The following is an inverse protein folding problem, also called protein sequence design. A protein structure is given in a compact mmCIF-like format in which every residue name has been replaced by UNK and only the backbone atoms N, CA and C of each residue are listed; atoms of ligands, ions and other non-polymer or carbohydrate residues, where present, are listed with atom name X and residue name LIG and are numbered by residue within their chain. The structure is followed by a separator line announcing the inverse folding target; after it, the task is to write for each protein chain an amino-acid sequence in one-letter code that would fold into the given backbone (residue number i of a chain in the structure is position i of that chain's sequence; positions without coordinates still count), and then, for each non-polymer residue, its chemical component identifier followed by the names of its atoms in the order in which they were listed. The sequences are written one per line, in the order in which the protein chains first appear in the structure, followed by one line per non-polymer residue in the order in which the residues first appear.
data_IF_467125502356
#
_entry.id   IF_467125502356
#
_cell.length_a   1.000
_cell.length_b   1.000
_cell.length_c   1.000
_cell.angle_alpha   90.00
_cell.angle_beta   90.00
_cell.angle_gamma   90.00
#
_symmetry.space_group_name_H-M   'P 1'
#
loop_
_entity.id
_entity.type
_entity.pdbx_description
1 polymer ?
#
# COMPACT_ATOMS: atom_id res chain seq x y z
N UNK A 1 -41.00 -49.62 -8.32
CA UNK A 1 -39.46 -49.51 -7.90
C UNK A 1 -39.31 -48.44 -8.85
N UNK A 2 -39.07 -47.55 -9.20
CA UNK A 2 -38.48 -46.38 -9.91
C UNK A 2 -37.07 -46.19 -9.08
N UNK A 3 -36.09 -46.17 -9.28
CA UNK A 3 -35.39 -44.90 -9.60
C UNK A 3 -34.06 -44.57 -9.90
N UNK A 4 -33.09 -44.98 -10.75
CA UNK A 4 -31.97 -44.53 -11.55
C UNK A 4 -31.45 -44.86 -12.93
N UNK A 5 -31.56 -44.32 -13.98
CA UNK A 5 -31.00 -44.24 -15.13
C UNK A 5 -31.00 -43.31 -16.18
N UNK A 6 -31.58 -41.76 -15.45
CA UNK A 6 -32.04 -40.76 -16.35
C UNK A 6 -31.83 -39.39 -15.80
N UNK A 7 -30.19 -39.35 -15.63
CA UNK A 7 -29.96 -37.87 -15.27
C UNK A 7 -28.16 -37.63 -15.51
N UNK A 8 -28.41 -38.11 -17.20
CA UNK A 8 -26.63 -37.57 -17.58
C UNK A 8 -27.22 -36.85 -19.09
N UNK A 9 -28.54 -36.34 -18.81
CA UNK A 9 -28.90 -35.58 -20.61
C UNK A 9 -29.46 -33.99 -20.41
N UNK A 10 -29.26 -33.64 -19.16
CA UNK A 10 -29.53 -32.25 -19.00
C UNK A 10 -28.55 -31.30 -19.13
N UNK A 11 -27.10 -31.52 -19.78
CA UNK A 11 -26.03 -30.35 -19.56
C UNK A 11 -25.71 -29.61 -21.21
N UNK A 12 -26.49 -30.00 -22.04
CA UNK A 12 -26.29 -29.71 -23.64
C UNK A 12 -27.56 -29.17 -24.38
N UNK A 13 -28.37 -28.47 -23.53
CA UNK A 13 -29.54 -27.04 -24.12
C UNK A 13 -29.14 -25.89 -23.90
N UNK A 14 -27.95 -25.38 -22.95
CA UNK A 14 -27.74 -23.88 -23.34
C UNK A 14 -26.41 -23.59 -23.85
N UNK A 15 -26.33 -24.08 -25.12
CA UNK A 15 -25.23 -23.11 -26.02
C UNK A 15 -25.59 -23.83 -27.54
N UNK A 16 -27.04 -22.41 -28.28
CA UNK A 16 -27.68 -22.71 -29.17
C UNK A 16 -28.80 -21.24 -29.60
N UNK A 17 -28.24 -20.09 -28.52
CA UNK A 17 -28.93 -18.81 -28.72
C UNK A 17 -28.09 -17.26 -29.08
N UNK A 18 -27.37 -17.86 -29.26
CA UNK A 18 -25.77 -16.56 -30.20
C UNK A 18 -25.73 -17.49 -31.80
N UNK A 19 -26.84 -16.94 -32.35
CA UNK A 19 -26.93 -17.02 -34.06
C UNK A 19 -27.98 -17.02 -34.29
N UNK A 20 -28.76 -16.33 -34.95
CA UNK A 20 -28.59 -15.64 -36.48
C UNK A 20 -29.48 -14.47 -36.31
N UNK A 21 -28.91 -13.22 -36.62
CA UNK A 21 -29.23 -12.63 -37.23
C UNK A 21 -28.40 -11.57 -38.47
N UNK A 22 -28.47 -12.41 -39.63
CA UNK A 22 -28.23 -12.01 -40.86
C UNK A 22 -28.70 -10.18 -40.95
N UNK A 23 -28.37 -9.40 -41.62
CA UNK A 23 -27.40 -9.35 -43.11
C UNK A 23 -27.30 -7.77 -43.31
N UNK A 24 -25.69 -7.86 -43.67
CA UNK A 24 -25.61 -6.55 -45.18
C UNK A 24 -26.22 -5.32 -44.42
N UNK A 25 -24.89 -4.10 -44.48
CA UNK A 25 -24.65 -3.43 -45.53
C UNK A 25 -23.66 -2.72 -45.31
N UNK A 26 -22.72 -2.54 -46.48
CA UNK A 26 -21.26 -1.76 -47.03
C UNK A 26 -20.16 -1.30 -46.12
N UNK A 27 -19.00 -1.48 -47.06
CA UNK A 27 -17.50 -1.12 -47.71
C UNK A 27 -17.14 -0.49 -46.46
N UNK A 28 -16.09 -0.32 -46.09
CA UNK A 28 -14.66 0.41 -46.62
C UNK A 28 -13.90 0.60 -45.44
N UNK A 29 -12.45 0.24 -46.00
CA UNK A 29 -10.95 0.46 -45.56
C UNK A 29 -10.42 -0.47 -44.38
N UNK A 30 -9.03 -1.64 -44.64
CA UNK A 30 -8.81 -1.47 -43.25
C UNK A 30 -7.36 -0.41 -42.50
N UNK A 31 -7.73 0.47 -41.19
CA UNK A 31 -6.67 0.22 -40.71
C UNK A 31 -6.32 0.01 -39.56
N UNK A 32 -4.65 -0.41 -39.40
CA UNK A 32 -4.10 -1.23 -38.53
C UNK A 32 -4.03 -0.71 -37.22
N UNK A 33 -4.79 -1.22 -36.72
CA UNK A 33 -4.90 -0.66 -35.04
C UNK A 33 -4.15 -1.59 -33.96
N UNK A 34 -2.80 -0.78 -33.90
CA UNK A 34 -1.53 -1.27 -32.96
C UNK A 34 -2.56 -1.30 -31.59
N UNK A 35 -2.25 -2.75 -31.27
CA UNK A 35 -2.52 -3.31 -29.54
C UNK A 35 -1.74 -2.03 -28.76
N UNK A 36 -2.17 -1.08 -28.34
CA UNK A 36 -1.99 -0.51 -26.89
C UNK A 36 -2.73 -1.70 -25.98
N UNK A 37 -1.66 -2.22 -25.09
CA UNK A 37 -2.21 -2.75 -23.88
C UNK A 37 -2.28 -2.08 -22.81
N UNK A 38 -3.49 -1.66 -22.46
CA UNK A 38 -3.36 -0.22 -21.84
C UNK A 38 -3.64 -1.27 -20.24
N UNK A 39 -2.92 -0.84 -19.77
CA UNK A 39 -2.61 -0.63 -18.27
C UNK A 39 -4.10 -0.62 -17.61
N UNK A 40 -4.07 -1.51 -16.40
CA UNK A 40 -5.51 -1.81 -15.54
C UNK A 40 -5.76 -0.21 -15.45
N UNK A 41 -6.99 0.24 -14.88
CA UNK A 41 -7.49 1.82 -14.90
C UNK A 41 -7.82 2.27 -13.48
N UNK A 42 -6.88 1.44 -12.37
CA UNK A 42 -7.28 1.62 -10.65
C UNK A 42 -6.12 1.83 -10.60
N UNK A 43 -4.70 1.72 -11.44
CA UNK A 43 -3.34 3.31 -11.37
C UNK A 43 -3.44 4.64 -11.70
N UNK A 44 -4.38 5.14 -11.04
CA UNK A 44 -4.99 6.75 -11.28
C UNK A 44 -3.44 6.98 -11.01
N UNK A 45 -3.47 8.41 -11.56
CA UNK A 45 -1.91 9.62 -11.41
C UNK A 45 -1.74 9.61 -10.27
N UNK A 46 -2.77 9.81 -9.05
CA UNK A 46 -2.80 9.72 -7.75
C UNK A 46 -2.10 8.82 -6.76
N UNK A 47 -2.04 7.71 -7.64
CA UNK A 47 -1.48 6.45 -6.87
C UNK A 47 0.02 6.57 -7.35
N UNK A 48 0.15 6.17 -8.79
CA UNK A 48 1.72 7.15 -9.19
C UNK A 48 2.04 7.47 -8.00
N UNK A 49 2.02 8.94 -8.23
CA UNK A 49 2.65 9.32 -7.24
C UNK A 49 2.50 9.02 -5.52
N UNK A 50 1.70 8.61 -5.47
CA UNK A 50 1.78 7.93 -3.77
C UNK A 50 3.08 7.13 -3.76
N UNK A 51 3.13 6.06 -5.17
CA UNK A 51 4.04 5.04 -5.02
C UNK A 51 5.89 6.04 -5.24
N UNK A 52 5.52 6.77 -6.19
CA UNK A 52 6.96 7.72 -5.57
C UNK A 52 7.38 8.29 -4.27
N UNK A 53 6.54 8.02 -3.24
CA UNK A 53 6.94 8.24 -2.11
C UNK A 53 8.13 7.57 -1.43
N UNK A 54 8.72 8.31 -0.06
CA UNK A 54 9.60 7.60 0.23
C UNK A 54 9.48 6.52 0.60
N UNK A 55 10.57 5.12 0.14
CA UNK A 55 10.19 4.13 0.52
C UNK A 55 10.87 3.88 2.04
N UNK A 56 10.08 2.80 2.23
CA UNK A 56 10.26 2.14 3.78
C UNK A 56 11.42 0.78 3.66
N UNK A 57 12.97 1.03 4.02
CA UNK A 57 13.88 0.11 3.57
C UNK A 57 14.04 -0.72 5.08
N UNK A 58 13.08 -0.61 5.87
CA UNK A 58 13.33 -0.86 7.61
C UNK A 58 15.03 -0.83 8.40
N UNK A 59 15.58 0.38 7.73
CA UNK A 59 16.76 1.00 8.16
C UNK A 59 16.37 1.54 9.90
N UNK A 60 17.58 1.35 10.74
CA UNK A 60 17.73 2.26 11.40
C UNK A 60 17.47 3.55 11.53
N UNK A 61 17.35 3.99 10.60
CA UNK A 61 16.94 5.74 10.51
C UNK A 61 15.77 6.03 9.91
N UNK A 62 14.92 5.29 9.54
CA UNK A 62 13.35 5.71 9.11
C UNK A 62 12.90 5.00 10.33
N UNK A 63 12.12 5.90 11.32
CA UNK A 63 11.23 5.59 12.63
C UNK A 63 10.17 5.07 11.81
N UNK A 64 9.72 3.63 12.33
CA UNK A 64 8.23 2.69 11.40
C UNK A 64 7.31 3.21 11.75
N UNK A 65 7.05 4.11 12.84
CA UNK A 65 5.89 4.71 13.63
C UNK A 65 5.54 5.50 12.26
N UNK A 66 6.34 6.89 12.02
CA UNK A 66 6.59 8.30 11.59
C UNK A 66 6.07 7.76 10.33
N UNK A 67 6.68 6.72 9.06
CA UNK A 67 6.36 6.67 8.39
C UNK A 67 5.13 5.67 8.10
N UNK A 68 5.04 5.15 8.60
CA UNK A 68 3.49 4.41 8.74
C UNK A 68 2.29 5.33 8.57
N UNK A 69 2.31 6.16 9.51
CA UNK A 69 1.63 7.35 10.11
C UNK A 69 1.51 8.18 8.37
N UNK A 70 2.80 8.65 8.15
CA UNK A 70 2.67 9.32 6.37
C UNK A 70 1.98 9.03 5.52
N UNK A 71 2.67 7.57 5.53
CA UNK A 71 1.88 6.59 4.07
C UNK A 71 0.50 6.48 4.40
N UNK A 72 0.15 6.47 5.97
CA UNK A 72 -1.71 6.20 5.51
C UNK A 72 -2.63 7.31 5.27
N UNK A 73 -1.76 9.19 5.96
CA UNK A 73 -2.27 10.15 5.62
C UNK A 73 -2.22 10.57 3.79
N UNK A 74 -1.32 10.17 3.05
CA UNK A 74 -1.47 10.09 1.96
C UNK A 74 -2.52 9.12 1.01
N UNK A 75 -2.67 8.02 2.14
CA UNK A 75 -3.61 7.22 1.59
C UNK A 75 -4.84 7.51 1.62
N UNK A 76 -5.50 7.68 2.77
CA UNK A 76 -6.70 9.03 3.10
C UNK A 76 -6.53 9.92 2.53
N UNK A 77 -5.93 10.64 1.53
CA UNK A 77 -5.91 11.74 0.71
C UNK A 77 -6.56 11.47 -0.44
N UNK A 78 -6.16 10.37 -1.21
CA UNK A 78 -6.34 9.54 -2.30
C UNK A 78 -7.32 8.79 -2.21
N UNK A 79 -8.32 8.88 -0.83
CA UNK A 79 -9.40 8.15 -0.27
C UNK A 79 -9.34 6.13 -0.72
N UNK A 80 -8.53 6.12 -1.00
CA UNK A 80 -8.04 4.20 -1.03
C UNK A 80 -8.57 3.30 0.17
N UNK A 81 -9.35 2.09 -0.28
CA UNK A 81 -10.12 1.59 0.35
C UNK A 81 -8.37 0.69 1.43
N UNK A 82 -9.35 -0.09 2.19
CA UNK A 82 -8.33 -1.07 2.96
C UNK A 82 -7.40 -1.67 1.90
N UNK A 83 -7.59 -3.03 0.82
CA UNK A 83 -7.08 -3.36 0.20
C UNK A 83 -5.98 -2.60 -0.61
N UNK A 84 -6.57 -1.81 -1.59
CA UNK A 84 -5.61 -0.85 -2.24
C UNK A 84 -4.12 -0.07 -1.41
N UNK A 85 -4.89 0.20 -0.17
CA UNK A 85 -4.00 0.57 0.69
C UNK A 85 -2.64 -0.18 0.69
N UNK A 86 -3.24 -1.63 1.78
CA UNK A 86 -2.58 -2.45 1.99
C UNK A 86 -1.53 -2.81 0.58
N UNK A 87 -2.05 -2.98 -0.79
CA UNK A 87 -1.32 -3.55 -1.96
C UNK A 87 -0.26 -2.49 -1.73
N UNK A 88 -0.77 -1.12 -2.55
CA UNK A 88 0.24 0.20 -2.05
C UNK A 88 1.42 0.32 -1.24
N UNK A 89 0.72 0.36 0.08
CA UNK A 89 2.30 0.24 1.12
C UNK A 89 3.16 -0.91 0.79
N UNK A 90 2.38 -2.14 0.26
CA UNK A 90 3.56 -3.44 -0.08
C UNK A 90 4.37 -3.21 -0.63
N UNK A 91 3.89 -2.04 -2.00
CA UNK A 91 4.74 -1.78 -2.85
C UNK A 91 5.84 -0.78 -2.46
N UNK A 92 5.71 0.16 -1.69
CA UNK A 92 6.53 1.02 -0.69
C UNK A 92 8.15 0.09 -0.15
N UNK A 93 7.28 -1.12 0.38
CA UNK A 93 8.46 -2.23 1.08
C UNK A 93 9.52 -1.70 0.35
N UNK A 94 11.13 -2.27 0.96
CA UNK A 94 11.95 -1.87 0.10
C UNK A 94 13.38 -2.75 1.33
N UNK A 95 14.15 -3.50 0.34
CA UNK A 95 14.87 -3.83 1.42
C UNK A 95 14.74 -4.54 2.44
N UNK A 96 15.03 -4.82 3.25
CA UNK A 96 14.46 -5.18 4.61
C UNK A 96 13.40 -5.44 5.17
N UNK A 97 12.81 -4.53 4.83
CA UNK A 97 11.40 -4.62 4.98
C UNK A 97 10.26 -5.34 4.36
N UNK A 98 10.86 -5.32 3.35
CA UNK A 98 10.83 -6.00 1.87
C UNK A 98 10.38 -7.71 2.13
N UNK A 99 11.38 -7.85 2.34
CA UNK A 99 12.23 -9.63 2.74
C UNK A 99 11.57 -9.98 4.13
N UNK A 100 11.22 -9.23 5.14
CA UNK A 100 10.15 -9.27 6.10
C UNK A 100 8.60 -9.22 5.88
N UNK A 101 8.46 -9.05 4.79
CA UNK A 101 7.01 -8.69 4.45
C UNK A 101 6.68 -9.85 3.51
N UNK A 102 8.23 -10.60 2.91
CA UNK A 102 8.04 -11.76 2.38
C UNK A 102 8.03 -13.43 3.23
N UNK A 103 8.41 -12.88 4.26
CA UNK A 103 8.50 -13.98 5.31
C UNK A 103 7.48 -14.23 6.09
N UNK A 104 6.21 -13.16 6.71
CA UNK A 104 4.78 -13.09 6.76
C UNK A 104 3.96 -12.79 6.16
N UNK A 105 3.71 -12.59 4.55
CA UNK A 105 2.84 -12.33 3.77
C UNK A 105 1.68 -13.03 4.32
N UNK A 106 1.75 -14.46 4.58
CA UNK A 106 1.06 -15.61 4.69
C UNK A 106 -0.03 -15.26 5.76
N UNK A 107 0.35 -14.33 6.51
CA UNK A 107 -0.30 -14.06 7.95
C UNK A 107 -0.89 -12.85 7.75
N UNK A 108 -0.98 -12.28 6.87
CA UNK A 108 -1.37 -10.59 6.74
C UNK A 108 -2.04 -10.26 5.58
N UNK A 109 -3.52 -10.16 6.17
CA UNK A 109 -4.54 -10.11 5.36
C UNK A 109 -5.22 -9.04 4.87
N UNK A 110 -5.11 -7.78 5.97
CA UNK A 110 -5.66 -6.79 6.18
C UNK A 110 -4.63 -5.44 6.96
N UNK A 111 -4.97 -4.13 6.54
CA UNK A 111 -4.07 -3.17 6.62
C UNK A 111 -3.70 -2.87 8.27
N UNK A 112 -4.59 -3.72 9.29
CA UNK A 112 -4.41 -3.27 10.35
C UNK A 112 -3.16 -4.55 10.91
N UNK A 113 -3.37 -5.49 10.25
CA UNK A 113 -2.50 -6.51 10.80
C UNK A 113 -1.22 -6.14 10.44
N UNK A 114 -0.83 -5.57 8.95
CA UNK A 114 0.52 -5.42 8.62
C UNK A 114 0.46 -3.95 9.50
N UNK A 115 0.14 -3.30 9.95
CA UNK A 115 0.27 -2.26 10.24
C UNK A 115 0.94 -2.12 11.70
N UNK A 116 0.55 -3.24 12.55
CA UNK A 116 0.76 -3.73 13.65
C UNK A 116 1.84 -4.81 13.87
N UNK A 117 2.15 -5.87 13.03
CA UNK A 117 2.91 -6.35 12.64
C UNK A 117 4.53 -5.71 12.40
N UNK A 118 4.22 -4.61 11.21
CA UNK A 118 5.52 -4.56 10.64
C UNK A 118 5.47 -3.43 11.80
N UNK A 119 5.35 -2.54 12.77
CA UNK A 119 5.46 -2.06 13.65
C UNK A 119 6.50 -2.56 15.07
N UNK A 120 5.29 -3.74 15.30
CA UNK A 120 6.30 -4.62 16.30
C UNK A 120 7.52 -4.87 16.00
N UNK A 121 7.58 -5.69 14.70
CA UNK A 121 8.71 -6.10 14.07
C UNK A 121 10.15 -5.36 14.38
N UNK A 122 9.14 -3.84 13.89
CA UNK A 122 10.68 -3.13 13.09
C UNK A 122 11.07 -1.64 14.56
N UNK A 123 10.09 -1.84 15.37
CA UNK A 123 10.28 -1.44 16.75
C UNK A 123 11.20 -2.25 17.55
N UNK A 124 11.04 -3.47 17.73
CA UNK A 124 11.65 -4.72 18.30
C UNK A 124 13.52 -4.57 17.99
N UNK A 125 13.47 -4.62 16.27
CA UNK A 125 14.31 -4.49 15.70
C UNK A 125 15.44 -3.08 15.85
N UNK A 126 14.74 -1.97 15.81
CA UNK A 126 15.41 -1.13 16.12
C UNK A 126 15.65 -0.70 17.36
N UNK A 127 15.04 -1.21 18.38
CA UNK A 127 14.81 -1.16 19.74
C UNK A 127 14.91 0.18 20.22
N UNK A 128 14.68 1.08 20.06
CA UNK A 128 15.27 2.53 19.96
C UNK A 128 14.17 3.62 20.18
N UNK A 129 13.50 3.44 19.64
CA UNK A 129 12.00 4.60 19.54
C UNK A 129 12.43 5.42 20.60
N UNK A 130 12.58 5.32 22.04
CA UNK A 130 12.33 6.54 22.88
C UNK A 130 13.69 7.33 23.18
N UNK A 131 15.18 6.26 23.02
CA UNK A 131 16.68 6.29 23.59
C UNK A 131 16.96 7.21 22.14
N UNK A 132 16.46 6.96 20.51
CA UNK A 132 17.10 8.04 19.89
C UNK A 132 16.34 9.50 20.01
N UNK A 133 14.82 9.27 19.98
CA UNK A 133 14.06 10.39 20.03
C UNK A 133 14.72 11.21 21.19
N UNK A 134 14.88 10.67 22.21
CA UNK A 134 15.84 11.64 23.58
C UNK A 134 17.19 11.78 23.02
N UNK A 135 18.07 11.08 22.19
CA UNK A 135 19.66 11.47 21.72
C UNK A 135 19.08 12.50 20.66
N UNK A 136 18.40 12.43 19.91
CA UNK A 136 17.63 13.14 18.71
C UNK A 136 17.55 14.60 19.15
N UNK A 137 16.52 14.76 20.51
CA UNK A 137 16.47 15.83 20.78
C UNK A 137 17.42 16.65 21.51
N UNK A 138 18.22 16.03 22.45
CA UNK A 138 19.04 16.43 23.24
C UNK A 138 20.83 16.76 22.30
N UNK A 139 20.64 16.33 21.05
CA UNK A 139 21.81 16.58 19.88
C UNK A 139 20.93 17.53 19.21
N UNK A 140 19.71 18.04 19.21
CA UNK A 140 19.13 19.00 18.05
C UNK A 140 19.78 20.50 18.46
N UNK A 141 20.48 20.97 17.35
CA UNK A 141 21.11 22.49 17.55
C UNK A 141 20.32 23.24 16.16
N UNK A 142 19.82 24.27 16.38
CA UNK A 142 19.10 25.15 15.31
C UNK A 142 20.10 25.03 14.34
N UNK A 143 20.15 24.75 12.77
CA UNK A 143 21.16 24.53 11.73
C UNK A 143 21.44 26.75 10.97
N UNK A 144 22.47 26.55 10.72
CA UNK A 144 22.97 28.13 9.79
C UNK A 144 21.67 28.52 9.11
N UNK A 145 21.24 28.01 7.82
CA UNK A 145 19.82 27.65 7.49
C UNK A 145 18.46 27.92 7.69
N UNK A 146 17.82 27.62 8.71
CA UNK A 146 16.56 26.92 9.44
C UNK A 146 16.49 28.34 10.03
N UNK A 147 14.79 28.72 9.89
CA UNK A 147 14.29 29.39 10.69
C UNK A 147 13.79 28.94 12.30
N UNK A 148 13.87 30.17 12.86
CA UNK A 148 13.74 30.22 14.37
C UNK A 148 12.48 29.13 14.42
N UNK A 149 11.32 29.62 14.01
CA UNK A 149 10.13 29.54 13.77
C UNK A 149 10.00 27.84 14.04
N UNK A 150 10.48 27.29 12.85
CA UNK A 150 10.76 25.92 12.09
C UNK A 150 11.18 25.00 13.15
N UNK A 151 12.78 25.58 13.85
CA UNK A 151 13.57 24.48 15.05
C UNK A 151 12.79 24.91 16.08
N UNK A 152 11.79 25.75 16.60
CA UNK A 152 11.25 25.51 17.45
C UNK A 152 9.95 24.73 17.44
N UNK A 153 9.32 24.64 16.39
CA UNK A 153 7.94 23.61 16.34
C UNK A 153 8.77 22.13 15.78
N UNK A 154 9.93 22.10 15.49
CA UNK A 154 10.66 20.75 15.31
C UNK A 154 11.14 20.14 16.84
N UNK A 155 11.64 21.27 17.48
CA UNK A 155 11.97 20.64 18.85
C UNK A 155 10.46 20.37 20.04
N UNK A 156 9.74 20.96 19.81
CA UNK A 156 8.25 21.22 20.15
C UNK A 156 7.78 19.41 19.88
N UNK A 157 7.63 19.47 18.40
CA UNK A 157 7.20 18.03 17.86
C UNK A 157 8.24 16.58 18.45
N UNK A 158 9.56 16.63 18.40
CA UNK A 158 10.01 15.99 19.67
C UNK A 158 10.03 15.82 20.67
N UNK A 159 10.27 16.76 21.78
CA UNK A 159 9.43 16.73 22.65
C UNK A 159 7.67 16.01 23.24
N UNK A 160 6.84 16.39 22.39
CA UNK A 160 5.73 15.32 22.42
C UNK A 160 6.04 14.07 22.13
N UNK A 161 6.66 13.97 21.24
CA UNK A 161 7.17 11.82 21.03
C UNK A 161 8.04 11.57 22.08
N UNK A 162 8.78 11.98 22.59
CA UNK A 162 9.52 11.62 24.00
C UNK A 162 8.61 11.59 25.09
N UNK A 163 7.37 12.42 25.59
CA UNK A 163 6.56 12.43 26.20
C UNK A 163 5.07 11.76 26.26
N UNK A 164 5.36 11.09 25.02
CA UNK A 164 4.26 9.97 24.86
C UNK A 164 4.57 8.53 25.04
N UNK A 165 6.08 8.61 25.09
CA UNK A 165 6.89 6.94 26.01
C UNK A 165 6.64 7.39 27.38
N UNK A 166 6.53 8.28 27.68
CA UNK A 166 7.42 8.80 29.29
C UNK A 166 5.95 8.69 30.46
N UNK A 167 4.37 9.03 29.33
CA UNK A 167 2.93 8.28 29.98
C UNK A 167 2.32 6.96 29.69
N UNK A 168 2.90 6.49 28.93
CA UNK A 168 2.28 5.16 28.38
C UNK A 168 2.61 3.91 29.38
#
# INVERSE_FOLDING_TARGET
MATQQITINNLTQTIEAIQVSNALCHNVLPTKTSSLITAPLWQSTSINQLLDSTPFTGSASQEVSDWIDDSSNKCDQVQLDDAQRLSVVIDLLKGNAKLWYDTYKDTIHDWVTLKNKLTTYFKLVTGTDHFQLERKLYNRRRQTNELAIDYCHNVLRLCSKVNKYMNG
#
